data_IF_287146770971
#
_entry.id   IF_287146770971
#
_cell.length_a   1.000
_cell.length_b   1.000
_cell.length_c   1.000
_cell.angle_alpha   90.00
_cell.angle_beta   90.00
_cell.angle_gamma   90.00
#
_symmetry.space_group_name_H-M   'P 1'
#
loop_
_entity.id
_entity.type
_entity.pdbx_description
1 polymer ?
#
# COMPACT_ATOMS: atom_id res chain seq x y z
N UNK A 1 -3.32 29.88 14.10
CA UNK A 1 -2.25 28.03 14.14
C UNK A 1 -3.96 27.22 13.97
N UNK A 2 -3.70 26.59 13.41
CA UNK A 2 -5.29 25.08 13.29
C UNK A 2 -5.92 24.92 14.51
N UNK A 3 -5.48 24.98 15.62
CA UNK A 3 -5.85 24.75 17.20
C UNK A 3 -6.88 25.98 17.37
N UNK A 4 -6.59 27.20 16.83
CA UNK A 4 -7.93 28.33 16.61
C UNK A 4 -8.89 28.59 15.76
N UNK A 5 -8.36 27.93 14.44
CA UNK A 5 -9.19 27.67 13.55
C UNK A 5 -10.41 26.69 13.97
N UNK A 6 -9.97 25.05 14.46
CA UNK A 6 -11.18 24.35 14.88
C UNK A 6 -11.90 24.96 15.62
N UNK A 7 -11.43 25.46 16.91
CA UNK A 7 -12.18 25.76 18.12
C UNK A 7 -13.31 26.95 17.47
N UNK A 8 -13.12 27.66 16.51
CA UNK A 8 -13.60 28.69 15.50
C UNK A 8 -15.17 27.52 14.53
N UNK A 9 -14.39 26.85 13.52
CA UNK A 9 -15.42 26.16 12.60
C UNK A 9 -15.92 25.06 12.94
N UNK A 10 -15.22 24.31 14.09
CA UNK A 10 -15.48 22.63 14.38
C UNK A 10 -14.77 22.05 14.30
N UNK A 11 -14.82 20.64 14.51
CA UNK A 11 -14.31 19.55 14.11
C UNK A 11 -14.88 19.34 12.41
N UNK A 12 -15.94 18.31 12.37
CA UNK A 12 -16.53 17.79 10.91
C UNK A 12 -16.09 19.02 9.58
N UNK A 13 -16.06 20.69 9.82
CA UNK A 13 -15.61 21.68 9.05
C UNK A 13 -14.03 21.83 8.56
N UNK A 14 -13.49 21.55 10.20
CA UNK A 14 -11.58 21.16 9.89
C UNK A 14 -11.40 19.79 8.76
N UNK A 15 -12.54 19.29 9.36
CA UNK A 15 -12.06 18.07 8.41
C UNK A 15 -11.82 18.32 6.92
N UNK A 16 -13.01 18.68 6.69
CA UNK A 16 -13.75 18.90 5.09
C UNK A 16 -12.65 19.54 4.68
N UNK A 17 -11.92 20.69 5.49
CA UNK A 17 -11.15 21.97 4.64
C UNK A 17 -9.66 21.29 4.84
N UNK A 18 -9.28 20.53 5.55
CA UNK A 18 -7.94 19.47 4.97
C UNK A 18 -8.31 18.82 4.18
N UNK A 19 -9.10 17.70 4.14
CA UNK A 19 -9.28 16.99 2.47
C UNK A 19 -9.64 17.29 1.13
N UNK A 20 -9.95 18.94 1.04
CA UNK A 20 -9.72 19.69 0.09
C UNK A 20 -8.62 20.29 0.09
N UNK A 21 -7.54 20.55 0.40
CA UNK A 21 -6.15 21.13 0.31
C UNK A 21 -5.53 20.11 -0.93
N UNK A 22 -5.81 21.03 -1.39
CA UNK A 22 -4.45 19.96 -2.76
C UNK A 22 -2.72 19.62 -2.42
N UNK A 23 -2.77 18.33 -2.70
CA UNK A 23 -1.41 18.10 -2.90
C UNK A 23 -0.54 18.57 -3.11
N UNK A 24 0.49 19.26 -2.75
CA UNK A 24 1.49 20.18 -3.15
C UNK A 24 2.88 19.56 -3.70
N UNK A 25 3.41 18.65 -2.75
CA UNK A 25 4.27 17.82 -2.87
C UNK A 25 3.92 16.20 -3.40
N UNK A 26 5.10 15.69 -4.08
CA UNK A 26 4.95 14.36 -3.95
C UNK A 26 6.42 14.17 -3.47
N UNK A 27 6.33 13.04 -2.80
CA UNK A 27 7.56 11.91 -2.19
C UNK A 27 8.31 11.39 -3.28
N UNK A 28 7.76 11.27 -4.37
CA UNK A 28 8.78 10.77 -5.38
C UNK A 28 9.46 11.78 -5.77
N UNK A 29 9.27 13.06 -6.02
CA UNK A 29 9.45 14.47 -6.73
C UNK A 29 11.11 14.69 -5.69
N UNK A 30 10.56 14.79 -4.66
CA UNK A 30 11.32 14.78 -2.95
C UNK A 30 12.12 13.78 -3.04
N UNK A 31 12.29 12.92 -3.27
CA UNK A 31 13.18 11.70 -3.43
C UNK A 31 14.36 11.54 -4.56
N UNK A 32 13.90 12.31 -5.55
CA UNK A 32 14.58 12.25 -7.13
C UNK A 32 15.31 13.32 -6.92
N UNK A 33 14.89 14.76 -6.16
CA UNK A 33 15.67 16.00 -6.11
C UNK A 33 16.75 15.93 -5.04
N UNK A 34 16.67 14.95 -3.98
CA UNK A 34 17.74 14.29 -2.47
C UNK A 34 18.54 13.60 -3.34
N UNK A 35 18.22 12.23 -4.37
CA UNK A 35 19.30 11.42 -5.07
C UNK A 35 20.25 12.75 -5.81
N UNK A 36 19.65 13.09 -6.62
CA UNK A 36 20.30 13.92 -7.73
C UNK A 36 21.16 15.10 -6.96
N UNK A 37 20.60 15.79 -5.81
CA UNK A 37 21.68 16.63 -5.60
C UNK A 37 22.94 15.86 -4.49
N UNK A 38 22.56 15.08 -4.35
CA UNK A 38 23.46 14.19 -3.58
C UNK A 38 24.38 13.57 -4.54
N UNK A 39 23.86 13.60 -5.94
CA UNK A 39 24.87 12.58 -7.19
C UNK A 39 24.72 11.80 -7.16
N UNK A 40 23.57 10.65 -6.54
CA UNK A 40 23.54 9.54 -6.80
C UNK A 40 22.36 9.05 -7.92
N UNK A 41 22.85 7.56 -8.23
CA UNK A 41 22.28 6.85 -9.29
C UNK A 41 20.97 6.82 -9.59
N UNK A 42 20.64 6.32 -8.37
CA UNK A 42 19.63 5.54 -7.71
C UNK A 42 19.20 6.37 -5.86
N UNK A 43 17.93 5.99 -5.31
CA UNK A 43 16.95 6.63 -4.49
C UNK A 43 17.21 5.04 -3.73
N UNK A 44 17.95 5.75 -1.58
CA UNK A 44 18.44 4.96 -1.32
C UNK A 44 17.35 5.22 0.10
N UNK A 45 17.07 4.31 0.97
CA UNK A 45 15.71 4.50 2.49
C UNK A 45 16.14 5.62 3.06
N UNK A 46 17.22 5.87 3.10
CA UNK A 46 17.47 8.04 3.32
C UNK A 46 17.19 8.59 2.62
N UNK A 47 16.75 8.96 1.32
CA UNK A 47 15.58 9.73 0.96
C UNK A 47 14.94 9.68 0.84
N UNK A 48 13.93 8.48 1.13
CA UNK A 48 12.36 7.98 0.94
C UNK A 48 12.39 8.73 2.97
N UNK A 49 13.38 8.44 3.85
CA UNK A 49 12.79 8.58 5.29
C UNK A 49 12.62 10.48 5.01
N UNK A 50 13.70 11.08 4.42
CA UNK A 50 13.81 12.67 4.30
C UNK A 50 12.93 12.87 3.88
N UNK A 51 12.36 12.59 2.65
CA UNK A 51 11.13 12.72 2.01
C UNK A 51 9.65 12.48 2.64
N UNK A 52 9.79 11.71 3.70
CA UNK A 52 8.86 11.54 4.92
C UNK A 52 9.08 12.32 6.12
N UNK A 53 9.85 12.62 6.56
CA UNK A 53 9.77 13.86 7.36
C UNK A 53 9.64 15.08 7.10
N UNK A 54 9.97 15.37 5.68
CA UNK A 54 10.02 16.76 5.78
C UNK A 54 8.28 17.24 4.78
N UNK A 55 7.68 15.91 4.46
CA UNK A 55 5.96 15.85 4.59
C UNK A 55 5.57 15.76 5.57
N UNK A 56 5.65 14.95 6.87
CA UNK A 56 5.31 15.27 8.14
C UNK A 56 4.97 16.59 8.53
N UNK A 57 6.17 17.00 8.42
CA UNK A 57 6.28 18.55 9.00
C UNK A 57 5.76 19.99 8.46
N UNK A 58 6.03 19.89 7.13
CA UNK A 58 6.13 20.99 6.45
C UNK A 58 5.02 20.70 5.54
N UNK A 59 3.67 19.76 4.78
CA UNK A 59 2.90 19.89 4.06
C UNK A 59 1.92 20.12 4.65
N UNK A 60 1.04 21.69 3.71
CA UNK A 60 -0.40 21.91 5.02
C UNK A 60 -1.55 21.32 4.66
N UNK A 61 -1.45 19.99 4.12
CA UNK A 61 -2.64 19.09 4.21
C UNK A 61 -2.09 17.64 5.15
N UNK A 62 -1.94 18.12 6.56
CA UNK A 62 -1.68 17.17 8.16
C UNK A 62 -2.58 15.97 7.73
N UNK A 63 -4.03 16.53 7.98
CA UNK A 63 -4.46 15.27 7.95
C UNK A 63 -4.17 14.17 7.50
N UNK A 64 -4.41 14.63 5.68
CA UNK A 64 -3.89 13.52 4.85
C UNK A 64 -2.61 13.15 4.67
N UNK A 65 -1.76 13.43 5.59
CA UNK A 65 -0.31 12.91 6.19
C UNK A 65 -0.55 11.85 7.05
N UNK A 66 -0.97 12.29 7.68
CA UNK A 66 -1.73 10.98 9.47
C UNK A 66 -2.31 9.92 8.65
N UNK A 67 -3.26 10.03 7.69
CA UNK A 67 -4.16 9.22 7.15
C UNK A 67 -3.28 8.30 6.47
N UNK A 68 -2.41 8.74 5.73
CA UNK A 68 -1.10 8.40 4.75
C UNK A 68 -0.39 7.69 5.05
N UNK A 69 -0.27 7.91 6.75
CA UNK A 69 0.50 7.19 7.76
C UNK A 69 0.51 5.84 8.27
N UNK A 70 -1.11 6.46 8.78
CA UNK A 70 -1.67 5.13 9.46
C UNK A 70 -2.07 3.75 8.20
N UNK A 71 -2.38 4.58 7.09
CA UNK A 71 -2.34 3.52 5.88
C UNK A 71 -1.16 2.85 5.96
N UNK A 72 0.03 2.82 5.69
CA UNK A 72 1.17 2.74 5.31
C UNK A 72 1.63 1.69 6.69
N UNK A 73 1.08 1.62 8.33
CA UNK A 73 1.16 0.97 8.96
C UNK A 73 0.34 -0.53 8.91
N UNK A 74 -0.72 -0.47 7.94
CA UNK A 74 -1.80 -1.19 7.63
C UNK A 74 -1.12 -2.17 5.87
N UNK A 75 -0.78 -1.19 4.82
CA UNK A 75 -0.53 -1.70 3.68
C UNK A 75 1.02 -1.60 3.77
N UNK A 76 1.50 -2.51 4.52
CA UNK A 76 3.36 -2.04 4.80
C UNK A 76 4.08 -2.38 3.66
N UNK A 77 5.38 -1.49 2.85
CA UNK A 77 6.31 -1.84 2.28
C UNK A 77 7.33 -1.48 2.83
N UNK A 78 8.62 -2.56 2.88
CA UNK A 78 9.74 -2.29 3.51
C UNK A 78 10.80 -1.52 2.33
N UNK A 79 11.37 -0.73 2.58
CA UNK A 79 12.51 0.06 1.38
C UNK A 79 13.45 -0.83 1.78
N UNK A 80 13.86 -1.76 2.47
CA UNK A 80 14.87 -2.46 2.37
C UNK A 80 14.75 -3.93 1.41
N UNK A 81 13.61 -4.16 1.36
CA UNK A 81 13.12 -5.20 0.19
C UNK A 81 12.69 -4.47 -1.50
N UNK A 82 12.79 -3.23 -1.65
CA UNK A 82 12.30 -2.56 -2.80
C UNK A 82 13.80 -2.14 -3.06
N UNK A 83 14.04 -2.24 -4.39
CA UNK A 83 15.32 -2.02 -5.29
C UNK A 83 16.11 -0.36 -4.95
N UNK A 84 14.33 -0.18 -4.93
CA UNK A 84 14.85 1.68 -5.57
C UNK A 84 14.05 2.30 -4.66
N UNK A 85 14.45 3.47 -3.65
CA UNK A 85 13.91 4.25 -3.00
C UNK A 85 12.71 5.12 -3.87
N UNK A 86 12.91 5.61 -5.39
CA UNK A 86 11.60 5.60 -5.69
C UNK A 86 10.22 5.44 -6.04
N UNK A 87 10.45 4.03 -6.06
CA UNK A 87 9.20 2.83 -6.02
C UNK A 87 8.61 3.29 -4.46
N UNK A 88 9.20 3.30 -3.80
CA UNK A 88 8.23 2.95 -2.38
C UNK A 88 8.06 4.94 -2.28
N UNK A 89 8.87 5.82 -2.66
CA UNK A 89 7.80 7.15 -2.74
C UNK A 89 6.90 7.03 -3.40
N UNK A 90 6.69 6.38 -4.35
CA UNK A 90 5.75 6.71 -5.27
C UNK A 90 4.22 5.80 -4.54
N UNK A 91 4.73 4.99 -3.74
CA UNK A 91 4.01 4.19 -3.12
C UNK A 91 3.16 4.76 -1.93
N UNK A 92 3.98 5.67 -1.71
CA UNK A 92 3.41 6.47 -0.07
C UNK A 92 2.73 8.04 -0.67
N UNK A 93 3.34 8.30 -2.08
CA UNK A 93 2.32 9.07 -2.45
C UNK A 93 1.18 8.43 -3.23
N UNK A 94 0.16 7.19 -3.99
CA UNK A 94 -0.31 6.77 -4.14
C UNK A 94 -1.41 6.50 -2.31
N UNK A 95 -0.68 6.06 -1.44
CA UNK A 95 -1.54 6.05 -0.11
C UNK A 95 -1.87 7.48 0.39
N UNK A 96 -1.30 8.75 -0.25
CA UNK A 96 -1.84 9.83 0.26
C UNK A 96 -2.46 10.19 -0.61
N UNK A 97 -2.85 10.06 -2.15
CA UNK A 97 -3.93 10.21 -3.27
C UNK A 97 -4.91 9.75 -2.46
N UNK A 98 -4.92 8.11 -1.93
CA UNK A 98 -5.92 7.46 -1.90
C UNK A 98 -6.01 7.84 -0.09
N UNK A 99 -5.55 8.91 0.76
CA UNK A 99 -6.11 9.08 2.21
C UNK A 99 -7.53 9.06 2.46
N UNK A 100 -8.27 9.67 1.65
CA UNK A 100 -10.16 9.83 2.09
C UNK A 100 -10.36 9.12 0.73
N UNK A 101 -10.00 8.42 -0.02
CA UNK A 101 -10.89 7.57 -1.26
C UNK A 101 -11.73 6.27 -0.07
N UNK A 102 -12.30 5.66 -1.38
CA UNK A 102 -13.12 4.37 -1.01
C UNK A 102 -12.14 3.33 -0.70
N UNK A 103 -12.15 1.97 0.03
CA UNK A 103 -11.44 1.26 0.52
C UNK A 103 -11.03 0.85 -0.69
N UNK A 104 -11.64 0.26 -1.26
CA UNK A 104 -11.53 -0.87 -2.43
C UNK A 104 -10.77 -0.65 -3.44
N UNK A 105 -11.03 1.42 -3.71
CA UNK A 105 -9.78 1.33 -4.75
C UNK A 105 -8.45 1.95 -4.22
N UNK A 106 -8.39 1.66 -3.16
CA UNK A 106 -7.12 1.88 -2.29
C UNK A 106 -6.23 0.26 -2.49
N UNK A 107 -7.45 -0.30 -2.51
CA UNK A 107 -6.57 -2.23 -2.06
C UNK A 107 -6.21 -2.23 -3.74
N UNK A 108 -7.28 -1.92 -4.45
CA UNK A 108 -6.99 -2.21 -5.67
C UNK A 108 -5.87 -1.15 -6.43
N UNK A 109 -5.15 -0.14 -5.61
CA UNK A 109 -4.22 0.41 -6.08
C UNK A 109 -2.91 0.10 -5.25
N UNK A 110 -3.14 -0.68 -4.00
CA UNK A 110 -2.11 -1.04 -3.27
C UNK A 110 -1.89 -2.55 -4.26
N UNK A 111 -2.41 -3.34 -4.81
CA UNK A 111 -2.24 -4.65 -5.06
C UNK A 111 -1.70 -4.48 -6.69
N UNK A 112 -1.69 -3.28 -7.13
CA UNK A 112 -1.23 -3.28 -8.82
C UNK A 112 0.08 -2.34 -8.53
N UNK A 113 0.40 -1.61 -7.20
CA UNK A 113 1.59 -0.80 -7.26
C UNK A 113 2.75 -1.91 -7.31
N UNK A 114 4.03 -1.82 -8.19
CA UNK A 114 5.18 -2.05 -7.96
C UNK A 114 5.85 -2.36 -7.36
N UNK A 115 6.12 -1.63 -5.81
CA UNK A 115 6.80 -2.04 -4.35
C UNK A 115 5.96 -2.89 -3.78
N UNK A 116 4.84 -3.18 -3.56
CA UNK A 116 4.23 -3.90 -3.26
C UNK A 116 4.34 -5.12 -3.85
N UNK A 117 4.40 -4.99 -5.11
CA UNK A 117 4.34 -6.67 -6.29
C UNK A 117 6.10 -7.25 -5.69
N UNK A 118 6.58 -6.41 -5.56
CA UNK A 118 8.02 -6.78 -5.22
C UNK A 118 8.16 -7.21 -4.06
N UNK A 119 7.46 -6.52 -2.74
CA UNK A 119 7.57 -7.24 -1.53
C UNK A 119 6.70 -7.64 -1.07
N UNK A 120 5.77 -8.44 -1.43
CA UNK A 120 5.13 -9.61 -1.11
C UNK A 120 4.45 -10.52 -2.56
N UNK A 121 5.90 -10.77 -2.96
CA UNK A 121 6.59 -11.16 -4.17
C UNK A 121 5.24 -11.75 -5.58
N UNK A 122 3.95 -10.86 -5.72
CA UNK A 122 3.36 -11.11 -6.47
C UNK A 122 3.84 -10.68 -8.20
N UNK A 123 4.38 -9.78 -7.85
CA UNK A 123 5.38 -9.11 -9.01
C UNK A 123 6.07 -10.71 -10.08
N UNK A 124 5.76 -11.00 -11.02
CA UNK A 124 6.08 -12.02 -11.78
C UNK A 124 5.59 -13.57 -11.31
N UNK A 125 4.58 -13.58 -10.53
CA UNK A 125 4.27 -14.77 -9.82
C UNK A 125 3.55 -15.31 -11.31
N UNK A 126 3.50 -17.14 -11.29
CA UNK A 126 3.32 -17.74 -12.46
C UNK A 126 2.14 -18.61 -11.84
N UNK A 127 1.36 -19.22 -12.69
CA UNK A 127 0.63 -20.02 -12.62
C UNK A 127 1.20 -21.19 -12.67
N UNK A 128 0.43 -22.07 -12.12
CA UNK A 128 0.58 -23.81 -12.02
C UNK A 128 0.75 -24.07 -13.55
N UNK A 129 2.07 -24.86 -13.52
CA UNK A 129 2.19 -25.64 -15.04
C UNK A 129 2.23 -27.31 -14.97
N UNK A 130 1.88 -27.88 -13.71
CA UNK A 130 2.10 -29.38 -13.95
C UNK A 130 3.41 -30.07 -13.78
N UNK A 131 4.69 -29.43 -13.61
CA UNK A 131 5.73 -29.72 -13.00
C UNK A 131 6.14 -29.57 -11.55
N UNK A 132 4.93 -29.15 -10.81
CA UNK A 132 5.24 -28.48 -9.62
C UNK A 132 5.20 -27.31 -9.06
N UNK A 133 5.28 -26.42 -9.99
CA UNK A 133 5.03 -24.67 -9.63
C UNK A 133 3.48 -25.33 -8.96
N UNK A 134 3.92 -24.20 -7.75
CA UNK A 134 2.60 -23.70 -7.37
C UNK A 134 2.63 -22.16 -7.41
N UNK A 135 1.42 -21.19 -7.18
CA UNK A 135 1.25 -19.67 -7.63
C UNK A 135 2.05 -19.57 -6.27
N UNK A 136 2.43 -18.19 -5.81
CA UNK A 136 3.34 -17.53 -4.93
C UNK A 136 1.71 -17.51 -3.76
N UNK A 137 1.53 -17.43 -2.77
CA UNK A 137 0.52 -17.45 -1.78
C UNK A 137 0.62 -16.18 -0.80
N UNK A 138 1.65 -15.49 -0.64
CA UNK A 138 2.27 -14.44 0.30
C UNK A 138 1.13 -13.48 0.00
N UNK A 139 1.16 -12.63 -1.36
CA UNK A 139 -0.08 -11.68 -1.33
C UNK A 139 -1.21 -11.55 -1.11
N UNK A 140 -2.08 -13.03 -1.64
CA UNK A 140 -3.24 -13.57 -1.17
C UNK A 140 -3.61 -13.77 0.19
N UNK A 141 -2.27 -14.19 0.92
CA UNK A 141 -2.85 -14.34 2.61
C UNK A 141 -2.74 -12.38 3.15
N UNK A 142 -2.31 -12.41 2.98
CA UNK A 142 -1.90 -10.77 3.39
C UNK A 142 -3.38 -10.16 2.78
N UNK A 143 -4.00 -10.13 1.54
CA UNK A 143 -4.87 -9.35 1.08
C UNK A 143 -6.18 -10.11 2.30
N UNK A 144 -6.54 -11.36 2.80
CA UNK A 144 -7.04 -11.75 3.16
C UNK A 144 -7.11 -11.20 4.81
N UNK A 145 -5.99 -11.83 5.55
CA UNK A 145 -5.48 -11.71 7.01
C UNK A 145 -5.51 -10.28 7.19
N UNK A 146 -4.22 -9.41 6.23
CA UNK A 146 -4.21 -8.26 7.21
C UNK A 146 -4.78 -7.11 6.16
N UNK A 147 -5.28 -7.62 5.28
CA UNK A 147 -6.11 -6.07 4.61
C UNK A 147 -7.26 -6.02 4.39
N UNK A 148 -8.11 -7.26 4.79
CA UNK A 148 -9.05 -7.10 4.82
C UNK A 148 -9.39 -7.88 5.86
N UNK A 149 -10.54 -9.30 5.50
CA UNK A 149 -11.16 -9.93 6.35
C UNK A 149 -10.67 -10.60 7.97
N UNK A 150 -9.51 -10.43 7.95
CA UNK A 150 -8.59 -11.53 9.12
C UNK A 150 -9.10 -12.59 9.29
N UNK A 151 -8.07 -13.18 10.44
CA UNK A 151 -8.30 -14.76 10.46
C UNK A 151 -9.70 -15.27 10.87
N UNK A 152 -10.46 -14.30 11.45
CA UNK A 152 -11.56 -14.92 12.75
C UNK A 152 -12.69 -14.20 12.64
N UNK A 153 -13.56 -14.45 12.19
CA UNK A 153 -14.83 -13.65 11.86
C UNK A 153 -15.35 -13.33 13.32
N UNK A 154 -15.72 -11.89 13.87
CA UNK A 154 -15.73 -11.09 14.68
C UNK A 154 -17.18 -10.35 15.08
N UNK A 155 -17.24 -10.63 16.20
CA UNK A 155 -18.48 -9.84 16.94
C UNK A 155 -18.49 -8.43 16.82
N UNK A 156 -19.49 -7.58 17.01
CA UNK A 156 -19.33 -6.25 17.30
C UNK A 156 -18.65 -5.66 17.99
N UNK A 157 -18.01 -6.36 19.22
CA UNK A 157 -17.41 -6.31 20.46
C UNK A 157 -16.18 -5.87 19.80
N UNK A 158 -15.43 -6.76 18.72
CA UNK A 158 -14.54 -6.96 18.25
C UNK A 158 -13.76 -8.31 18.67
N UNK A 159 -14.55 -9.29 19.56
CA UNK A 159 -14.13 -10.97 20.32
C UNK A 159 -14.25 -11.86 18.89
N UNK A 160 -13.67 -12.86 18.89
CA UNK A 160 -13.82 -13.62 18.30
C UNK A 160 -15.14 -14.89 18.33
N UNK A 161 -16.05 -14.59 16.97
CA UNK A 161 -17.48 -15.06 17.17
C UNK A 161 -16.36 -16.85 17.78
N UNK A 162 -17.96 -17.38 18.20
CA UNK A 162 -17.67 -18.76 18.91
C UNK A 162 -18.89 -19.86 18.68
N UNK A 163 -18.39 -20.47 18.07
CA UNK A 163 -19.82 -21.75 17.31
C UNK A 163 -18.94 -23.17 17.97
N UNK A 164 -19.88 -23.80 19.13
CA UNK A 164 -19.05 -25.04 20.17
C UNK A 164 -18.14 -24.57 21.03
N UNK A 165 -17.72 -23.22 21.66
CA UNK A 165 -16.76 -22.67 22.14
C UNK A 165 -15.30 -22.63 21.00
N UNK A 166 -15.29 -23.15 19.80
CA UNK A 166 -14.52 -22.65 18.67
C UNK A 166 -14.35 -21.41 18.27
N UNK A 167 -13.27 -20.80 18.04
CA UNK A 167 -13.56 -19.77 16.82
C UNK A 167 -13.87 -19.92 15.17
N UNK A 168 -14.39 -19.54 14.87
CA UNK A 168 -15.11 -19.50 13.49
C UNK A 168 -13.91 -18.54 12.52
N UNK A 169 -13.13 -19.24 11.37
CA UNK A 169 -12.21 -19.11 10.66
C UNK A 169 -13.24 -17.99 9.26
N UNK A 170 -12.80 -17.27 8.71
CA UNK A 170 -13.09 -16.15 8.02
C UNK A 170 -13.05 -17.03 6.57
N UNK A 171 -11.42 -17.41 6.57
CA UNK A 171 -11.27 -18.25 5.18
C UNK A 171 -10.38 -19.31 5.48
N UNK A 172 -9.99 -20.25 4.66
CA UNK A 172 -9.39 -21.29 4.82
C UNK A 172 -7.93 -21.54 4.27
N UNK A 173 -7.53 -22.62 3.92
CA UNK A 173 -6.10 -22.42 2.89
C UNK A 173 -6.66 -23.02 1.45
N UNK A 174 -7.69 -23.24 1.20
CA UNK A 174 -7.99 -23.11 -0.31
C UNK A 174 -8.48 -21.98 -0.88
N UNK A 175 -8.83 -21.19 -0.32
CA UNK A 175 -9.55 -19.56 -0.34
C UNK A 175 -8.01 -18.80 -0.55
N UNK A 176 -6.82 -19.41 -0.21
CA UNK A 176 -5.75 -18.70 0.04
C UNK A 176 -5.45 -19.07 -1.31
N UNK A 177 -5.10 -20.27 -1.41
CA UNK A 177 -4.64 -20.99 -3.39
C UNK A 177 -5.95 -20.99 -4.03
N UNK A 178 -7.03 -20.26 -3.82
CA UNK A 178 -7.60 -19.61 -5.00
C UNK A 178 -7.13 -18.25 -5.45
N UNK A 179 -7.48 -17.64 -3.88
CA UNK A 179 -6.56 -16.17 -4.37
C UNK A 179 -5.54 -15.89 -5.04
N UNK A 180 -4.38 -16.42 -4.34
CA UNK A 180 -3.23 -16.62 -5.45
C UNK A 180 -3.15 -16.85 -6.51
N UNK A 181 -4.02 -17.72 -7.08
CA UNK A 181 -4.12 -18.19 -8.81
C UNK A 181 -4.84 -16.27 -9.32
N UNK A 182 -5.44 -15.76 -8.88
CA UNK A 182 -5.69 -14.52 -8.99
C UNK A 182 -4.62 -13.72 -9.37
N UNK A 183 -3.64 -13.68 -8.58
CA UNK A 183 -2.76 -12.57 -8.54
C UNK A 183 -1.32 -13.57 -9.61
N UNK A 184 -1.51 -14.36 -10.68
CA UNK A 184 -1.13 -14.67 -11.40
C UNK A 184 -0.73 -13.53 -12.21
N UNK A 185 0.47 -13.77 -13.14
CA UNK A 185 0.57 -12.88 -14.85
C UNK A 185 0.44 -11.22 -14.70
N UNK A 186 0.52 -10.80 -12.90
CA UNK A 186 1.19 -9.18 -13.21
C UNK A 186 2.54 -9.36 -13.01
N UNK A 187 2.89 -8.68 -14.20
CA UNK A 187 4.59 -7.61 -14.37
C UNK A 187 4.66 -6.87 -14.89
N UNK A 188 5.88 -6.10 -14.91
CA UNK A 188 6.23 -4.68 -14.97
C UNK A 188 5.15 -4.64 -16.53
N UNK A 189 4.68 -3.22 -16.53
CA UNK A 189 3.94 -2.69 -17.60
C UNK A 189 5.18 -1.57 -18.89
N UNK A 190 5.41 -2.92 -20.05
CA UNK A 190 6.25 -2.80 -21.26
C UNK A 190 5.69 -2.04 -22.00
N UNK A 191 5.97 -0.97 -22.26
CA UNK A 191 4.95 -0.01 -23.55
C UNK A 191 5.26 -0.69 -24.91
N UNK A 192 6.67 -1.55 -25.58
CA UNK A 192 7.01 -2.13 -26.71
C UNK A 192 6.89 -3.60 -26.58
N UNK A 193 6.47 -4.10 -25.34
CA UNK A 193 6.18 -5.66 -25.23
C UNK A 193 4.81 -5.84 -26.34
N UNK A 194 5.38 -6.84 -27.21
CA UNK A 194 4.30 -7.10 -28.69
C UNK A 194 3.71 -8.52 -27.99
N UNK A 195 3.82 -8.78 -26.67
CA UNK A 195 3.10 -9.73 -26.19
C UNK A 195 3.81 -10.45 -25.14
N UNK A 196 2.86 -10.26 -23.41
CA UNK A 196 3.57 -10.45 -22.32
C UNK A 196 4.10 -12.26 -22.05
N UNK A 197 3.50 -13.13 -23.36
CA UNK A 197 4.32 -14.19 -23.71
C UNK A 197 5.81 -14.00 -23.35
N UNK A 198 6.27 -13.01 -23.84
CA UNK A 198 7.99 -12.83 -24.57
C UNK A 198 9.03 -12.69 -23.17
N UNK A 199 8.58 -12.87 -21.79
CA UNK A 199 9.26 -12.16 -20.87
C UNK A 199 9.19 -13.53 -19.36
N UNK A 200 8.39 -14.45 -19.91
CA UNK A 200 8.14 -15.76 -18.91
C UNK A 200 9.28 -16.51 -19.06
#
# INVERSE_FOLDING_TARGET
>A
SDLARVKRIGYDNWIDEQFKLPIQSSHLSTVEFSASTLGQSQAYAHNVTHSWWTHAVREPGQLRQRVAFALSEIFVVSTLTVDDGRSAASYLDMLTVHADANYRDLLEAVALHPAMGQYLSHLGNRKEDGTGRVPDENFAREVMQLFSIGLHDLEDSGRPRLVNGQTVETYNANDIKGLARVFTGFSWHWPSAKSAVEWW
#
